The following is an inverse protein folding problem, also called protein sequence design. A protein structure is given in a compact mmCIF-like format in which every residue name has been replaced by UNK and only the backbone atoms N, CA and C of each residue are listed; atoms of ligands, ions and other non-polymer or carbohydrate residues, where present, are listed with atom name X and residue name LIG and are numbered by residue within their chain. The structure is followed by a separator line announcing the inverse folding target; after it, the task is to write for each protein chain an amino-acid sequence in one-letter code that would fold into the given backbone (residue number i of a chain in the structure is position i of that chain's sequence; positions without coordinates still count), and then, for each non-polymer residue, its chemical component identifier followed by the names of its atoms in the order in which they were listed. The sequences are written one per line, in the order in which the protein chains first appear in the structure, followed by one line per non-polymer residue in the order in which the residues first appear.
data_IF_822176004464
#
_entry.id   IF_822176004464
#
_cell.length_a   1.000
_cell.length_b   1.000
_cell.length_c   1.000
_cell.angle_alpha   90.00
_cell.angle_beta   90.00
_cell.angle_gamma   90.00
#
_symmetry.space_group_name_H-M   'P 1'
#
loop_
_entity.id
_entity.type
_entity.pdbx_description
1 polymer ?
#
# COMPACT_ATOMS: atom_id res chain seq x y z
N UNK A 1 60.44 10.37 -11.27
CA UNK A 1 58.98 9.82 -10.57
C UNK A 1 57.93 10.26 -11.74
N UNK A 2 56.99 8.91 -12.02
CA UNK A 2 55.78 9.35 -12.94
C UNK A 2 54.75 9.03 -11.54
N UNK A 3 54.42 10.03 -11.44
CA UNK A 3 52.51 9.94 -10.48
C UNK A 3 51.93 8.45 -10.62
N UNK A 4 51.76 7.63 -10.32
CA UNK A 4 51.29 6.06 -10.60
C UNK A 4 49.83 6.48 -10.71
N UNK A 5 49.20 6.99 -11.54
CA UNK A 5 47.86 7.37 -11.90
C UNK A 5 46.96 6.50 -11.36
N UNK A 6 47.35 5.43 -10.61
CA UNK A 6 46.70 4.10 -9.63
C UNK A 6 45.69 4.99 -9.00
N UNK A 7 44.62 4.40 -8.56
CA UNK A 7 43.93 5.29 -7.38
C UNK A 7 44.17 4.97 -6.31
N UNK A 8 43.73 5.73 -5.07
CA UNK A 8 44.20 5.83 -3.82
C UNK A 8 42.40 4.38 -3.39
N UNK A 9 42.69 3.97 -2.47
CA UNK A 9 41.59 2.68 -1.63
C UNK A 9 40.87 3.67 -1.42
N UNK A 10 40.99 5.29 -0.53
CA UNK A 10 40.20 5.72 -0.25
C UNK A 10 39.34 6.26 -1.39
N UNK A 11 39.93 7.00 -2.53
CA UNK A 11 38.93 7.41 -3.63
C UNK A 11 38.21 5.81 -4.31
N UNK A 12 38.62 5.03 -4.08
CA UNK A 12 37.83 3.87 -4.99
C UNK A 12 36.60 3.56 -3.81
N UNK A 13 36.47 3.59 -2.69
CA UNK A 13 35.55 3.37 -1.70
C UNK A 13 34.85 4.82 -1.91
N UNK A 14 35.16 5.94 -1.99
CA UNK A 14 34.04 7.05 -2.44
C UNK A 14 33.51 6.50 -3.18
N UNK A 15 33.89 6.16 -4.39
CA UNK A 15 33.32 6.00 -6.17
C UNK A 15 32.32 4.84 -5.47
N UNK A 16 32.14 3.59 -4.56
CA UNK A 16 31.69 2.53 -4.16
C UNK A 16 30.44 3.19 -2.79
N UNK A 17 30.55 4.07 -2.09
CA UNK A 17 29.82 5.18 -1.36
C UNK A 17 28.72 5.93 -2.21
N UNK A 18 29.34 6.69 -3.46
CA UNK A 18 28.32 7.34 -4.37
C UNK A 18 27.52 6.58 -5.17
N UNK A 19 28.21 5.05 -5.59
CA UNK A 19 26.94 3.89 -6.07
C UNK A 19 25.83 3.72 -5.02
N UNK A 20 26.06 3.74 -3.86
CA UNK A 20 25.20 3.03 -2.78
C UNK A 20 24.41 4.60 -2.29
N UNK A 21 24.90 5.60 -2.88
CA UNK A 21 24.08 7.19 -2.13
C UNK A 21 23.30 7.11 -3.69
N UNK A 22 23.42 7.26 -5.23
CA UNK A 22 22.72 7.23 -6.20
C UNK A 22 21.47 6.05 -6.02
N UNK A 23 21.96 4.80 -5.72
CA UNK A 23 20.95 3.59 -5.70
C UNK A 23 20.18 3.71 -4.51
N UNK A 24 20.51 4.65 -3.59
CA UNK A 24 19.65 4.68 -2.31
C UNK A 24 18.30 5.48 -2.81
N UNK A 25 18.98 6.65 -3.52
CA UNK A 25 18.11 7.94 -3.38
C UNK A 25 17.00 7.32 -4.92
N UNK A 26 16.89 6.29 -5.69
CA UNK A 26 16.00 5.54 -6.72
C UNK A 26 15.41 5.05 -5.32
N UNK A 27 15.93 4.06 -4.94
CA UNK A 27 14.96 3.34 -3.92
C UNK A 27 13.70 3.99 -2.91
N UNK A 28 14.35 5.66 -2.45
CA UNK A 28 13.52 6.31 -2.11
C UNK A 28 11.95 6.74 -2.95
N UNK A 29 12.65 6.93 -3.92
CA UNK A 29 11.95 7.99 -5.37
C UNK A 29 10.89 6.78 -5.52
N UNK A 30 11.58 5.45 -5.54
CA UNK A 30 10.70 4.09 -5.69
C UNK A 30 9.43 4.14 -4.90
N UNK A 31 9.90 4.38 -3.78
CA UNK A 31 8.65 4.29 -2.39
C UNK A 31 7.87 5.27 -2.27
N UNK A 32 8.33 6.75 -2.59
CA UNK A 32 7.33 7.63 -2.51
C UNK A 32 6.36 7.53 -3.76
N UNK A 33 6.55 6.87 -5.27
CA UNK A 33 5.75 6.76 -6.27
C UNK A 33 4.82 5.82 -5.99
N UNK A 34 5.33 4.66 -5.06
CA UNK A 34 4.25 3.65 -4.61
C UNK A 34 3.44 4.11 -3.22
N UNK A 35 3.61 5.05 -2.34
CA UNK A 35 2.73 5.80 -1.73
C UNK A 35 1.83 6.60 -2.64
N UNK A 36 2.50 7.22 -3.76
CA UNK A 36 1.23 7.61 -4.16
C UNK A 36 0.33 6.96 -5.07
N UNK A 37 1.15 5.88 -5.75
CA UNK A 37 0.00 4.87 -6.45
C UNK A 37 -1.05 4.56 -5.35
N UNK A 38 -0.51 4.31 -4.38
CA UNK A 38 -1.79 3.29 -3.38
C UNK A 38 -2.46 4.39 -2.59
N UNK A 39 -2.48 5.37 -2.59
CA UNK A 39 -2.89 6.51 -2.33
C UNK A 39 -3.91 7.45 -3.33
N UNK A 40 -3.84 6.86 -5.08
CA UNK A 40 -4.50 8.06 -6.24
C UNK A 40 -5.60 7.35 -5.84
N UNK A 41 -6.13 5.85 -5.94
CA UNK A 41 -7.38 5.27 -6.07
C UNK A 41 -8.11 5.20 -4.56
N UNK A 42 -7.85 5.73 -4.10
CA UNK A 42 -8.60 5.20 -2.70
C UNK A 42 -9.64 6.61 -2.31
N UNK A 43 -10.69 6.23 -1.63
CA UNK A 43 -12.05 7.85 -1.63
C UNK A 43 -11.40 8.68 -0.30
N UNK A 44 -12.37 9.42 -0.54
CA UNK A 44 -12.04 10.12 0.84
C UNK A 44 -11.24 9.50 2.30
N UNK A 45 -10.57 10.67 2.29
CA UNK A 45 -10.50 10.08 4.19
C UNK A 45 -11.70 9.65 5.33
N UNK A 46 -12.96 9.94 5.03
CA UNK A 46 -14.22 9.40 5.85
C UNK A 46 -14.76 8.28 5.26
N UNK A 47 -14.02 7.31 4.38
CA UNK A 47 -14.73 6.76 3.57
C UNK A 47 -13.39 5.39 3.94
N UNK A 48 -12.40 5.28 4.30
CA UNK A 48 -11.58 4.90 4.32
C UNK A 48 -11.16 4.03 5.88
N UNK A 49 -10.83 2.56 5.57
CA UNK A 49 -10.20 2.15 7.16
C UNK A 49 -8.67 1.62 6.54
N UNK A 50 -8.23 1.48 7.67
CA UNK A 50 -6.76 1.13 7.58
C UNK A 50 -6.32 0.33 7.28
N UNK A 51 -7.17 -1.03 7.15
CA UNK A 51 -6.53 -2.18 6.85
C UNK A 51 -6.59 -2.12 5.14
N UNK A 52 -7.48 -0.67 5.07
CA UNK A 52 -7.46 -0.61 3.12
C UNK A 52 -6.21 0.04 2.93
N UNK A 53 -6.05 1.07 3.30
CA UNK A 53 -4.71 1.66 3.13
C UNK A 53 -3.36 0.98 3.42
N UNK A 54 -3.79 -0.35 4.30
CA UNK A 54 -2.06 -1.61 4.30
C UNK A 54 -2.39 -2.30 3.04
N UNK A 55 -3.30 -2.55 2.66
CA UNK A 55 -3.80 -3.31 1.42
C UNK A 55 -3.19 -2.40 0.14
N UNK A 56 -3.38 -1.57 -0.05
CA UNK A 56 -3.38 -0.87 -0.94
C UNK A 56 -1.71 -0.44 -1.36
N UNK A 57 -1.00 0.25 -0.25
CA UNK A 57 0.70 -0.28 0.02
C UNK A 57 0.77 -1.72 -0.01
N UNK A 58 0.58 -2.23 0.70
CA UNK A 58 0.88 -3.95 0.83
C UNK A 58 1.28 -3.94 -1.19
N UNK A 59 0.08 -3.82 -1.61
CA UNK A 59 0.18 -3.85 -3.30
C UNK A 59 1.46 -2.95 -4.22
N UNK A 60 1.29 -1.97 -3.87
CA UNK A 60 2.26 -0.83 -4.17
C UNK A 60 3.73 -1.25 -4.20
N UNK A 61 4.04 -1.67 -3.05
CA UNK A 61 5.34 -2.36 -2.91
C UNK A 61 5.49 -3.39 -2.97
N UNK A 62 5.07 -3.98 -3.94
CA UNK A 62 5.56 -6.04 -4.43
C UNK A 62 5.54 -5.14 -5.94
N UNK A 63 5.41 -4.12 -6.22
CA UNK A 63 6.00 -3.87 -7.84
C UNK A 63 7.07 -3.35 -8.19
N UNK A 64 7.50 -3.57 -9.10
CA UNK A 64 8.90 -3.15 -9.75
C UNK A 64 8.70 -1.47 -9.80
N UNK A 65 9.88 -0.47 -10.03
CA UNK A 65 9.66 1.02 -10.65
C UNK A 65 8.92 0.92 -12.11
N UNK A 66 9.47 0.14 -12.77
CA UNK A 66 8.44 0.23 -14.21
C UNK A 66 7.17 -0.30 -14.02
N UNK A 67 6.84 -1.03 -13.34
CA UNK A 67 5.23 -1.75 -12.62
C UNK A 67 4.86 -0.58 -12.30
N UNK A 68 5.11 0.28 -11.15
CA UNK A 68 4.35 1.55 -10.58
C UNK A 68 4.31 2.29 -11.52
N UNK A 69 5.27 2.86 -12.44
CA UNK A 69 5.45 3.67 -13.43
C UNK A 69 4.63 3.74 -14.57
N UNK A 70 3.99 2.45 -14.96
CA UNK A 70 2.79 1.94 -15.74
C UNK A 70 1.43 2.29 -15.20
N UNK A 71 1.64 1.50 -13.68
CA UNK A 71 -0.04 1.60 -13.79
C UNK A 71 -0.12 3.66 -12.86
N UNK A 72 0.64 4.50 -13.27
CA UNK A 72 0.83 5.45 -12.85
C UNK A 72 0.75 6.69 -13.94
N UNK A 73 0.78 6.00 -15.31
CA UNK A 73 0.93 6.86 -15.93
C UNK A 73 0.12 8.12 -16.75
N UNK A 74 -1.35 7.58 -16.41
CA UNK A 74 -2.47 8.37 -16.66
C UNK A 74 -2.97 9.03 -14.93
N UNK A 75 -2.27 9.01 -14.35
CA UNK A 75 -2.49 9.87 -13.09
C UNK A 75 -1.16 11.07 -12.84
N UNK A 76 -0.51 10.86 -13.43
CA UNK A 76 0.71 11.91 -12.83
C UNK A 76 0.45 13.09 -13.89
N UNK A 77 1.21 14.06 -13.93
CA UNK A 77 1.32 14.94 -14.88
C UNK A 77 2.02 14.54 -16.27
N UNK A 78 1.26 15.02 -17.25
CA UNK A 78 2.30 14.20 -18.57
C UNK A 78 3.89 15.31 -18.64
N UNK A 79 4.14 16.07 -17.88
CA UNK A 79 5.03 17.12 -17.72
C UNK A 79 6.58 16.07 -17.33
N UNK A 80 5.70 15.00 -16.32
CA UNK A 80 6.98 13.90 -15.67
C UNK A 80 7.40 13.28 -16.66
N UNK A 81 6.34 12.60 -17.83
CA UNK A 81 7.00 11.58 -18.51
C UNK A 81 8.17 11.29 -18.86
N UNK A 82 8.73 12.17 -19.69
CA UNK A 82 10.29 11.97 -20.20
C UNK A 82 11.05 11.75 -18.92
N UNK A 83 10.75 12.42 -17.85
CA UNK A 83 12.19 12.35 -16.91
C UNK A 83 11.67 11.21 -16.48
N UNK A 84 10.80 10.56 -16.19
CA UNK A 84 10.02 9.47 -15.59
C UNK A 84 11.02 8.35 -16.12
N UNK A 85 11.43 8.16 -17.42
CA UNK A 85 11.20 7.51 -18.24
C UNK A 85 13.13 7.58 -18.25
N UNK A 86 13.81 8.67 -17.92
CA UNK A 86 15.12 8.48 -17.77
C UNK A 86 15.15 8.29 -16.49
N UNK A 87 14.72 8.58 -15.19
CA UNK A 87 14.93 7.88 -13.97
C UNK A 87 14.78 6.44 -14.13
N UNK A 88 13.83 5.67 -14.61
CA UNK A 88 13.91 4.27 -15.01
C UNK A 88 15.17 3.84 -15.43
N UNK A 89 15.45 3.78 -16.61
CA UNK A 89 16.48 3.66 -17.25
C UNK A 89 17.59 3.87 -16.99
N UNK A 90 18.41 4.80 -15.63
CA UNK A 90 19.03 4.77 -14.83
C UNK A 90 18.87 4.23 -13.79
N UNK A 91 18.22 3.93 -13.06
CA UNK A 91 17.39 2.97 -11.96
C UNK A 91 18.16 1.47 -12.57
N UNK A 92 17.49 1.14 -13.81
CA UNK A 92 17.77 -0.38 -14.78
C UNK A 92 19.05 -0.40 -14.77
N UNK A 93 20.10 1.09 -15.39
CA UNK A 93 21.52 0.93 -15.59
C UNK A 93 22.13 0.44 -14.08
N UNK A 94 21.89 1.04 -13.26
CA UNK A 94 22.74 1.01 -12.05
C UNK A 94 22.31 -0.62 -11.28
N UNK A 95 21.30 -0.89 -11.62
CA UNK A 95 20.92 -1.80 -10.95
C UNK A 95 21.29 -3.15 -11.63
N UNK A 96 21.46 -3.33 -12.67
CA UNK A 96 22.05 -4.26 -13.75
C UNK A 96 22.99 -4.35 -14.87
N UNK A 97 23.90 -2.78 -14.55
CA UNK A 97 25.02 -2.61 -15.53
C UNK A 97 25.91 -2.39 -15.16
N UNK A 98 25.85 -1.06 -14.59
CA UNK A 98 26.83 -0.68 -14.28
C UNK A 98 28.21 -0.89 -14.00
N UNK A 99 28.05 -1.67 -12.97
CA UNK A 99 29.53 -2.71 -12.80
C UNK A 99 30.27 -3.56 -13.50
N UNK A 100 29.74 -3.81 -14.77
CA UNK A 100 29.39 -4.64 -15.76
C UNK A 100 30.44 -3.49 -16.39
N UNK A 101 29.58 -2.86 -17.03
CA UNK A 101 30.07 -1.95 -18.37
C UNK A 101 30.95 -0.61 -17.86
N UNK A 102 31.04 -0.18 -16.32
CA UNK A 102 31.96 0.39 -15.75
C UNK A 102 33.11 -0.08 -15.31
N UNK A 103 33.50 -1.35 -14.72
CA UNK A 103 34.66 -1.85 -14.52
C UNK A 103 36.20 -1.48 -14.63
N UNK A 104 35.79 -1.48 -16.12
CA UNK A 104 37.28 -1.14 -16.72
C UNK A 104 37.55 0.93 -16.12
N UNK A 105 37.20 1.31 -16.21
CA UNK A 105 37.55 2.87 -15.90
C UNK A 105 38.10 2.66 -14.25
N UNK A 106 37.88 1.59 -13.64
CA UNK A 106 38.12 1.77 -12.11
C UNK A 106 39.86 1.51 -11.66
N UNK A 107 40.23 1.72 -12.54
CA UNK A 107 41.95 1.83 -12.56
C UNK A 107 42.67 3.00 -12.66
N UNK A 108 41.85 4.17 -12.80
CA UNK A 108 42.81 5.21 -12.88
C UNK A 108 41.73 6.72 -12.08
N UNK A 109 42.87 7.65 -11.88
CA UNK A 109 41.68 8.69 -10.55
C UNK A 109 41.21 9.44 -11.55
N UNK A 110 41.59 9.62 -12.86
CA UNK A 110 40.80 10.11 -13.62
C UNK A 110 39.59 9.85 -13.96
N UNK A 111 39.47 8.62 -14.34
CA UNK A 111 38.17 7.38 -14.84
C UNK A 111 37.43 7.53 -13.49
N UNK A 112 37.89 7.36 -12.44
CA UNK A 112 37.07 7.33 -11.47
C UNK A 112 36.53 8.23 -10.94
N UNK A 113 36.93 9.30 -11.03
CA UNK A 113 36.74 11.11 -10.77
C UNK A 113 35.35 11.18 -11.93
N UNK A 114 35.37 10.39 -13.03
CA UNK A 114 34.57 10.84 -13.92
C UNK A 114 32.95 9.64 -13.39
N UNK A 115 33.32 8.99 -13.00
CA UNK A 115 32.60 7.44 -12.35
C UNK A 115 31.62 8.54 -11.17
N UNK A 116 32.51 8.93 -10.81
CA UNK A 116 31.60 9.76 -9.04
C UNK A 116 31.00 10.90 -9.56
N UNK A 117 31.38 11.50 -10.61
CA UNK A 117 30.51 12.62 -11.56
C UNK A 117 29.46 12.30 -11.75
N UNK A 118 29.39 11.03 -12.86
CA UNK A 118 28.22 10.54 -13.48
C UNK A 118 27.05 10.19 -12.11
N UNK A 119 27.84 9.28 -10.91
CA UNK A 119 26.66 9.20 -9.88
C UNK A 119 26.00 9.75 -9.16
N UNK A 120 27.25 11.11 -8.86
CA UNK A 120 26.26 12.10 -8.28
C UNK A 120 24.89 13.15 -9.28
N UNK A 121 25.19 12.90 -10.75
CA UNK A 121 24.25 13.38 -11.30
C UNK A 121 22.93 12.29 -11.38
N UNK A 122 22.90 11.45 -11.50
CA UNK A 122 22.11 10.14 -10.74
C UNK A 122 21.53 10.64 -9.63
N UNK A 123 21.91 10.91 -8.28
CA UNK A 123 21.84 11.17 -7.14
C UNK A 123 20.76 12.30 -7.33
N UNK A 124 21.40 13.31 -8.08
CA UNK A 124 20.33 14.57 -8.56
C UNK A 124 19.32 14.22 -9.13
N UNK A 125 19.23 13.33 -10.03
CA UNK A 125 18.17 13.09 -11.10
C UNK A 125 17.07 12.58 -10.15
N UNK A 126 17.25 11.38 -8.87
CA UNK A 126 16.67 11.04 -8.53
C UNK A 126 15.97 11.69 -7.06
N UNK A 127 16.87 12.62 -6.68
CA UNK A 127 16.39 13.64 -5.47
C UNK A 127 15.28 14.62 -6.19
N UNK A 128 15.32 15.00 -7.28
CA UNK A 128 14.55 16.34 -7.97
C UNK A 128 13.27 15.29 -7.85
N UNK A 129 13.27 14.53 -8.84
CA UNK A 129 12.07 13.50 -9.03
C UNK A 129 11.16 13.19 -8.26
N UNK A 130 11.84 13.19 -7.20
CA UNK A 130 11.59 12.71 -5.39
C UNK A 130 10.75 13.83 -5.16
N UNK A 131 11.25 15.04 -5.21
CA UNK A 131 11.36 15.82 -4.50
C UNK A 131 9.77 16.59 -5.25
N UNK A 132 10.05 16.54 -6.97
CA UNK A 132 8.96 17.30 -7.69
C UNK A 132 7.84 16.65 -7.90
N UNK A 133 7.58 15.19 -7.47
CA UNK A 133 6.77 14.21 -7.24
C UNK A 133 6.13 14.52 -6.14
N UNK A 134 6.78 14.56 -4.89
CA UNK A 134 6.41 14.80 -3.51
C UNK A 134 5.37 16.00 -3.41
N UNK A 135 6.28 17.38 -3.84
CA UNK A 135 5.23 18.73 -3.88
C UNK A 135 4.27 18.45 -4.80
N UNK A 136 4.09 17.40 -6.29
CA UNK A 136 2.78 17.50 -6.25
C UNK A 136 1.60 16.67 -6.00
N UNK A 137 1.86 15.80 -5.52
CA UNK A 137 1.10 15.05 -4.49
C UNK A 137 0.90 15.49 -2.84
N UNK A 138 0.93 16.73 -2.67
CA UNK A 138 0.89 17.55 -1.47
C UNK A 138 -0.68 17.56 -0.67
N UNK A 139 -1.12 17.97 -1.75
CA UNK A 139 -2.49 18.66 -1.95
C UNK A 139 -3.54 17.41 -1.60
N UNK A 140 -3.12 16.06 -2.01
CA UNK A 140 -3.65 14.72 -2.18
C UNK A 140 -3.20 14.45 -0.69
N UNK A 141 -2.09 14.07 -0.30
CA UNK A 141 -1.81 13.61 0.66
C UNK A 141 -2.34 14.71 2.38
N UNK A 142 -2.43 15.94 2.09
CA UNK A 142 -3.61 16.59 3.25
C UNK A 142 -4.78 16.31 3.22
N UNK A 143 -5.30 15.94 1.81
CA UNK A 143 -6.67 15.30 2.07
C UNK A 143 -6.75 14.64 2.92
N UNK A 144 -5.88 13.34 3.31
CA UNK A 144 -5.62 12.43 3.55
C UNK A 144 -5.60 12.64 5.22
N UNK A 145 -5.08 13.92 5.32
CA UNK A 145 -5.05 14.35 7.25
C UNK A 145 -3.70 14.13 7.22
N UNK A 146 -2.89 13.56 6.36
CA UNK A 146 -1.32 13.75 6.44
C UNK A 146 -0.34 14.82 6.23
N UNK A 147 -0.73 15.74 7.69
CA UNK A 147 -0.45 16.94 7.62
C UNK A 147 1.08 17.19 8.48
N UNK A 148 2.00 17.89 7.94
CA UNK A 148 3.95 17.66 8.33
C UNK A 148 3.72 17.76 9.80
N UNK A 149 2.46 17.69 10.37
CA UNK A 149 2.85 17.72 12.13
C UNK A 149 2.97 15.90 12.19
N UNK A 150 1.83 15.39 11.42
CA UNK A 150 1.50 14.02 11.48
C UNK A 150 3.04 13.29 10.94
N UNK A 151 3.36 13.74 9.69
CA UNK A 151 4.59 12.86 9.52
C UNK A 151 6.20 13.64 10.02
N UNK A 152 6.28 14.76 11.25
CA UNK A 152 7.25 14.69 11.95
C UNK A 152 6.92 13.93 13.25
N UNK A 153 5.75 13.80 14.16
CA UNK A 153 5.73 13.08 14.51
C UNK A 153 5.85 11.23 14.27
N UNK A 154 5.56 11.08 13.10
CA UNK A 154 5.78 9.31 12.61
C UNK A 154 7.53 9.64 12.14
N UNK A 155 7.66 10.70 12.10
CA UNK A 155 9.11 10.21 11.83
C UNK A 155 10.27 10.17 13.32
N UNK A 156 9.63 10.78 14.09
CA UNK A 156 10.24 10.77 15.64
C UNK A 156 10.20 10.10 16.22
N UNK A 157 8.81 8.84 16.48
CA UNK A 157 8.64 7.65 16.45
C UNK A 157 9.46 6.65 15.80
N UNK A 158 9.68 7.16 14.58
CA UNK A 158 11.08 5.67 14.07
C UNK A 158 12.71 6.26 14.72
N UNK A 159 12.83 7.52 14.06
CA UNK A 159 14.05 7.72 15.03
C UNK A 159 14.03 7.57 16.43
N UNK A 160 13.17 7.65 17.29
CA UNK A 160 13.33 6.67 18.97
C UNK A 160 13.35 5.51 18.73
N UNK A 161 13.36 4.40 17.85
CA UNK A 161 13.43 3.30 16.98
C UNK A 161 12.11 2.22 17.80
N UNK A 162 10.89 2.80 17.39
CA UNK A 162 9.74 2.26 17.63
C UNK A 162 9.58 1.62 16.71
N UNK A 163 9.22 0.34 16.65
CA UNK A 163 8.65 -1.01 15.44
C UNK A 163 7.82 -0.66 15.15
N UNK A 164 7.49 -0.70 13.98
CA UNK A 164 6.08 -0.72 13.48
C UNK A 164 5.79 -1.90 12.56
N UNK A 165 4.80 -2.84 13.05
CA UNK A 165 4.99 -4.18 12.00
C UNK A 165 5.61 -3.65 11.02
N UNK A 166 6.00 -4.73 9.88
CA UNK A 166 6.46 -4.77 8.49
C UNK A 166 4.69 -5.15 7.93
N UNK A 167 4.51 -4.15 6.74
CA UNK A 167 3.62 -4.55 5.39
C UNK A 167 3.25 -6.07 4.99
N UNK A 168 2.58 -6.85 4.79
CA UNK A 168 2.70 -8.20 4.42
C UNK A 168 3.68 -7.92 2.93
N UNK A 169 4.64 -9.19 3.31
CA UNK A 169 5.14 -9.43 1.71
C UNK A 169 5.05 -10.17 0.61
N UNK A 170 5.50 -9.78 -0.59
CA UNK A 170 4.39 -10.34 -2.08
C UNK A 170 4.07 -11.28 -2.10
N UNK A 171 4.28 -12.23 -1.26
CA UNK A 171 3.82 -13.52 -1.42
C UNK A 171 1.95 -13.83 -0.98
N UNK A 172 1.86 -13.17 0.38
CA UNK A 172 0.42 -12.82 0.72
C UNK A 172 -0.10 -11.89 0.14
N UNK A 173 0.33 -10.66 -0.48
CA UNK A 173 -0.03 -9.95 -1.16
C UNK A 173 -0.75 -10.32 -2.76
N UNK A 174 -0.24 -11.49 -2.94
CA UNK A 174 -0.80 -12.01 -4.26
C UNK A 174 -1.77 -13.25 -3.89
N UNK A 175 -1.58 -14.27 -2.97
CA UNK A 175 -2.69 -14.84 -2.17
C UNK A 175 -3.98 -14.32 -1.77
N UNK A 176 -3.47 -13.02 -1.26
CA UNK A 176 -5.19 -12.11 -1.09
C UNK A 176 -5.79 -11.37 -1.98
N UNK A 177 -5.34 -11.27 -3.12
CA UNK A 177 -5.73 -10.71 -4.53
C UNK A 177 -6.02 -12.03 -5.22
N UNK A 178 -5.78 -12.87 -5.03
CA UNK A 178 -6.13 -14.33 -6.13
C UNK A 178 -7.77 -14.49 -4.94
N UNK A 179 -7.68 -14.59 -3.53
CA UNK A 179 -8.63 -14.61 -2.77
C UNK A 179 -9.49 -13.64 -2.99
N UNK A 180 -9.10 -12.83 -3.26
CA UNK A 180 -10.51 -11.48 -3.72
C UNK A 180 -11.17 -11.24 -5.49
N UNK A 181 -10.77 -11.65 -5.74
CA UNK A 181 -10.82 -12.40 -7.14
C UNK A 181 -11.96 -13.26 -7.34
N UNK A 182 -11.79 -14.02 -7.12
CA UNK A 182 -12.62 -15.33 -6.28
C UNK A 182 -13.86 -15.37 -5.83
N UNK A 183 -14.92 -16.32 -5.57
CA UNK A 183 -16.11 -16.81 -4.80
C UNK A 183 -14.90 -17.51 -3.63
N UNK A 184 -15.27 -16.89 -2.45
CA UNK A 184 -15.35 -17.69 -1.52
C UNK A 184 -15.93 -18.33 -0.47
N UNK A 185 -15.99 -19.09 0.70
CA UNK A 185 -17.21 -19.97 1.54
C UNK A 185 -16.66 -18.76 2.98
N UNK A 186 -17.84 -18.08 3.24
CA UNK A 186 -17.81 -17.63 4.66
C UNK A 186 -18.78 -18.62 5.42
N UNK A 187 -17.69 -18.72 6.45
CA UNK A 187 -18.39 -19.67 7.17
C UNK A 187 -18.79 -18.81 8.23
N UNK A 188 -18.57 -17.89 8.98
CA UNK A 188 -18.37 -17.16 10.35
C UNK A 188 -18.55 -15.70 10.34
N UNK A 189 -19.49 -15.07 10.82
CA UNK A 189 -18.97 -13.89 11.55
C UNK A 189 -18.99 -13.37 12.84
N UNK A 190 -18.21 -12.80 13.14
CA UNK A 190 -17.55 -12.50 14.67
C UNK A 190 -17.88 -11.09 15.07
N UNK A 191 -18.47 -10.76 16.20
CA UNK A 191 -18.48 -9.25 16.81
C UNK A 191 -17.46 -9.37 17.80
N UNK A 192 -16.32 -8.65 17.57
CA UNK A 192 -15.60 -8.26 18.52
C UNK A 192 -15.97 -6.92 19.55
N UNK A 193 -15.50 -6.61 20.67
CA UNK A 193 -15.37 -4.99 21.64
C UNK A 193 -13.93 -5.00 21.12
N UNK A 194 -13.51 -3.57 21.09
CA UNK A 194 -12.36 -2.97 20.78
C UNK A 194 -12.31 -2.20 22.16
N UNK A 195 -10.90 -2.17 22.44
CA UNK A 195 -10.75 -1.30 23.60
C UNK A 195 -10.73 0.37 23.39
N UNK A 196 -10.46 0.54 22.14
CA UNK A 196 -10.73 2.26 21.64
C UNK A 196 -11.95 2.48 21.54
N UNK A 197 -13.03 1.19 21.66
CA UNK A 197 -14.58 1.68 21.45
C UNK A 197 -14.65 1.03 20.21
N UNK A 198 -16.07 0.28 19.82
CA UNK A 198 -16.40 -0.16 18.72
C UNK A 198 -16.48 -1.82 18.39
N UNK A 199 -17.31 -2.07 17.50
CA UNK A 199 -17.86 -3.52 17.22
C UNK A 199 -17.54 -3.90 15.98
N UNK A 200 -16.34 -4.02 15.30
CA UNK A 200 -16.63 -4.53 14.15
C UNK A 200 -16.94 -5.82 13.90
N UNK A 201 -17.23 -5.85 12.45
CA UNK A 201 -17.57 -7.33 12.14
C UNK A 201 -16.27 -8.18 11.53
N UNK A 202 -16.06 -9.44 11.94
CA UNK A 202 -14.93 -10.41 11.57
C UNK A 202 -15.66 -11.18 10.65
N UNK A 203 -15.01 -11.16 9.91
CA UNK A 203 -15.73 -12.46 8.24
C UNK A 203 -14.35 -13.50 8.37
N UNK A 204 -15.05 -14.87 8.84
CA UNK A 204 -14.09 -15.66 8.52
C UNK A 204 -14.29 -17.22 7.22
N UNK A 205 -13.57 -17.18 6.83
CA UNK A 205 -13.66 -17.77 6.00
C UNK A 205 -13.22 -18.95 5.85
N UNK A 206 -14.06 -20.20 5.15
CA UNK A 206 -12.99 -21.35 4.87
C UNK A 206 -11.91 -22.16 5.07
N UNK A 207 -10.89 -21.47 4.58
CA UNK A 207 -9.08 -21.41 4.72
C UNK A 207 -8.53 -20.87 6.06
N UNK A 208 -9.55 -20.26 7.22
CA UNK A 208 -9.57 -19.92 8.36
C UNK A 208 -9.16 -18.63 8.30
N UNK A 209 -8.95 -17.52 7.47
CA UNK A 209 -8.67 -16.10 7.13
C UNK A 209 -9.81 -15.64 7.69
N UNK A 210 -9.16 -14.01 8.04
CA UNK A 210 -9.96 -13.38 8.44
C UNK A 210 -10.39 -12.31 8.11
N UNK A 211 -11.36 -11.37 7.77
CA UNK A 211 -11.20 -10.42 6.74
C UNK A 211 -12.51 -9.08 7.88
N UNK A 212 -12.50 -7.97 7.06
CA UNK A 212 -13.38 -6.68 7.67
C UNK A 212 -14.10 -6.23 6.90
N UNK A 213 -14.72 -5.22 6.70
CA UNK A 213 -15.31 -4.43 5.89
C UNK A 213 -14.65 -3.61 5.45
N UNK A 214 -14.49 -2.68 4.46
CA UNK A 214 -13.87 -1.48 3.78
C UNK A 214 -15.33 -0.79 2.61
N UNK A 215 -14.34 -0.19 2.24
CA UNK A 215 -15.07 0.95 0.66
C UNK A 215 -15.82 -0.21 -0.24
N UNK A 216 -15.16 -1.33 -0.16
CA UNK A 216 -15.35 -1.97 -1.49
C UNK A 216 -15.70 -3.68 -1.09
N UNK A 217 -16.05 -3.96 -0.19
CA UNK A 217 -16.83 -5.46 -0.04
C UNK A 217 -15.74 -5.76 0.87
N UNK A 218 -15.19 -6.89 1.42
CA UNK A 218 -13.95 -7.82 2.23
C UNK A 218 -12.94 -6.99 2.01
N UNK A 219 -11.80 -6.49 2.92
CA UNK A 219 -10.84 -6.16 2.77
C UNK A 219 -9.78 -6.56 3.78
N UNK A 220 -8.90 -6.50 3.66
CA UNK A 220 -7.78 -7.13 4.94
C UNK A 220 -8.06 -6.78 5.95
N UNK A 221 -7.75 -7.04 7.47
CA UNK A 221 -7.73 -6.90 9.06
C UNK A 221 -6.48 -7.35 9.46
N UNK A 222 -6.30 -6.55 10.70
CA UNK A 222 -5.13 -6.83 11.80
C UNK A 222 -5.14 -7.43 12.26
N UNK A 223 -6.37 -8.44 12.48
CA UNK A 223 -6.43 -9.49 13.55
C UNK A 223 -5.92 -11.15 12.46
N UNK A 224 -4.79 -11.49 13.82
CA UNK A 224 -4.41 -12.88 12.75
C UNK A 224 -5.22 -14.44 13.78
N UNK A 225 -5.94 -14.37 14.46
CA UNK A 225 -6.52 -14.95 15.24
C UNK A 225 -8.49 -14.28 15.97
N UNK A 226 -8.91 -15.26 16.30
CA UNK A 226 -10.02 -15.24 16.51
C UNK A 226 -10.18 -15.45 18.33
N UNK A 227 -10.37 -14.57 19.09
CA UNK A 227 -10.37 -14.16 20.86
C UNK A 227 -11.28 -14.79 21.18
N UNK A 228 -11.09 -15.29 22.65
CA UNK A 228 -12.25 -16.18 23.24
C UNK A 228 -13.41 -15.21 23.30
N UNK A 229 -13.27 -14.26 23.49
CA UNK A 229 -14.35 -13.10 23.88
C UNK A 229 -15.09 -12.59 22.60
N UNK A 230 -14.60 -13.09 21.56
CA UNK A 230 -15.31 -12.82 20.57
C UNK A 230 -16.87 -14.04 20.38
N UNK A 231 -17.98 -13.04 19.72
CA UNK A 231 -19.01 -13.79 19.80
C UNK A 231 -19.94 -13.95 18.36
N UNK A 232 -20.42 -15.06 17.82
CA UNK A 232 -21.17 -15.03 16.68
C UNK A 232 -22.20 -13.94 16.61
N UNK A 233 -22.74 -13.35 15.50
CA UNK A 233 -23.19 -12.37 14.96
C UNK A 233 -24.70 -13.11 14.89
N UNK A 234 -25.62 -12.84 15.47
CA UNK A 234 -26.75 -14.14 15.73
C UNK A 234 -27.44 -13.83 14.44
N UNK A 235 -27.78 -11.91 14.08
CA UNK A 235 -28.60 -11.95 12.61
C UNK A 235 -27.92 -12.53 11.36
N UNK A 236 -26.54 -13.12 11.09
CA UNK A 236 -25.92 -13.17 10.14
C UNK A 236 -25.60 -14.75 10.53
N UNK A 237 -25.39 -15.31 11.06
CA UNK A 237 -25.53 -16.88 11.44
C UNK A 237 -25.88 -17.48 10.83
N UNK A 238 -27.32 -17.59 11.01
CA UNK A 238 -28.26 -18.22 10.20
C UNK A 238 -28.56 -18.66 8.62
N UNK A 239 -27.61 -17.12 8.00
CA UNK A 239 -27.80 -17.45 6.88
C UNK A 239 -26.26 -17.86 6.40
N UNK A 240 -25.55 -18.50 7.08
CA UNK A 240 -23.94 -19.20 6.74
C UNK A 240 -23.78 -20.56 6.63
N UNK A 241 -23.22 -21.54 5.98
CA UNK A 241 -21.94 -21.00 5.42
C UNK A 241 -22.72 -20.29 4.19
N UNK A 242 -21.84 -19.67 3.02
CA UNK A 242 -22.24 -19.08 1.96
C UNK A 242 -21.06 -18.36 1.00
N UNK A 243 -21.47 -18.85 -0.18
CA UNK A 243 -20.69 -18.57 -0.75
C UNK A 243 -20.50 -17.29 -1.89
N UNK A 244 -19.38 -16.25 -1.61
CA UNK A 244 -20.07 -14.67 -1.26
C UNK A 244 -18.32 -14.05 -2.69
N UNK A 245 -18.56 -13.50 -3.02
CA UNK A 245 -17.56 -12.78 -3.93
C UNK A 245 -17.02 -11.42 -3.20
N UNK A 246 -15.65 -11.70 -2.25
CA UNK A 246 -15.35 -10.63 -1.37
C UNK A 246 -15.19 -9.59 -1.95
N UNK A 247 -15.20 -9.21 -3.19
CA UNK A 247 -15.11 -8.05 -3.99
C UNK A 247 -16.70 -8.10 -4.90
N UNK A 248 -17.74 -7.43 -4.23
CA UNK A 248 -19.25 -7.58 -5.04
C UNK A 248 -19.08 -6.46 -5.96
N UNK A 249 -20.06 -6.39 -6.99
CA UNK A 249 -20.54 -5.29 -7.26
C UNK A 249 -20.69 -3.74 -6.75
N UNK A 250 -19.73 -3.23 -6.70
CA UNK A 250 -19.76 -1.70 -5.52
C UNK A 250 -20.62 -0.71 -6.88
N UNK A 251 -21.46 0.27 -5.98
CA UNK A 251 -22.30 1.17 -7.10
C UNK A 251 -21.17 2.50 -6.58
N UNK A 252 -21.10 2.26 -5.00
CA UNK A 252 -20.50 3.71 -4.67
C UNK A 252 -19.41 3.17 -3.14
N UNK A 253 -18.65 3.77 -2.58
CA UNK A 253 -17.74 3.36 -1.72
C UNK A 253 -19.20 2.90 -0.59
N UNK A 254 -19.07 1.53 0.48
CA UNK A 254 -19.94 1.23 0.92
C UNK A 254 -21.38 0.83 0.88
N UNK A 255 -21.73 0.62 -0.63
CA UNK A 255 -22.72 0.52 -0.89
C UNK A 255 -22.29 -0.52 -1.79
N UNK A 256 -22.51 -1.89 -1.34
CA UNK A 256 -22.65 -3.42 -1.76
C UNK A 256 -23.91 -4.22 -0.96
N UNK A 257 -23.98 -5.53 -1.81
CA UNK A 257 -24.37 -6.59 -1.14
C UNK A 257 -23.77 -7.68 -1.44
N UNK A 258 -23.70 -8.74 -0.37
CA UNK A 258 -23.34 -10.23 -0.09
C UNK A 258 -24.85 -11.12 -0.34
N UNK A 259 -24.78 -12.19 -1.59
CA UNK A 259 -25.72 -12.74 -1.60
C UNK A 259 -25.40 -14.23 -0.25
N UNK A 260 -26.15 -14.37 0.66
CA UNK A 260 -25.99 -15.10 1.83
C UNK A 260 -27.24 -16.76 0.92
N UNK A 261 -27.33 -17.64 1.94
CA UNK A 261 -28.41 -18.93 2.23
C UNK A 261 -29.30 -18.46 2.16
N UNK A 262 -29.93 -19.59 1.86
CA UNK A 262 -31.50 -19.34 1.18
C UNK A 262 -31.99 -17.83 0.76
N UNK A 263 -31.50 -17.08 -0.30
CA UNK A 263 -31.26 -16.01 -1.10
C UNK A 263 -31.57 -14.43 0.06
N UNK A 264 -31.04 -14.93 1.14
CA UNK A 264 -30.78 -13.75 2.39
C UNK A 264 -29.64 -12.83 1.96
N UNK A 265 -30.30 -11.28 1.99
CA UNK A 265 -28.85 -10.48 1.49
C UNK A 265 -28.34 -10.01 2.70
N UNK A 266 -26.88 -9.62 2.84
CA UNK A 266 -26.05 -9.03 4.05
C UNK A 266 -25.79 -7.71 3.11
N UNK A 267 -26.63 -6.33 3.01
CA UNK A 267 -26.13 -5.38 2.17
C UNK A 267 -25.28 -4.60 3.68
N UNK A 268 -24.76 -3.35 2.71
CA UNK A 268 -23.79 -2.36 3.17
C UNK A 268 -23.76 -1.17 3.35
N UNK A 269 -23.77 -0.28 3.66
CA UNK A 269 -24.28 1.49 3.44
C UNK A 269 -23.54 2.27 3.77
N UNK A 270 -23.74 3.57 3.44
CA UNK A 270 -22.78 4.45 4.46
C UNK A 270 -23.99 4.95 5.52
N UNK A 271 -23.06 4.90 6.82
CA UNK A 271 -23.67 5.50 8.17
C UNK A 271 -24.09 6.98 7.55
N UNK A 272 -25.03 7.88 8.64
CA UNK A 272 -25.18 9.01 8.79
C UNK A 272 -23.98 9.77 9.12
N UNK A 273 -23.31 9.60 10.25
CA UNK A 273 -21.98 9.77 10.77
C UNK A 273 -20.74 9.49 9.68
N UNK A 274 -19.80 10.68 9.08
CA UNK A 274 -19.12 10.49 9.02
C UNK A 274 -17.99 9.29 9.57
N UNK A 275 -17.46 8.87 8.87
CA UNK A 275 -16.88 7.36 9.17
C UNK A 275 -17.68 6.40 9.78
N UNK A 276 -18.52 6.53 9.84
CA UNK A 276 -19.61 5.16 9.91
C UNK A 276 -20.14 4.74 8.79
N UNK A 277 -20.78 3.12 8.65
CA UNK A 277 -21.53 2.31 8.29
C UNK A 277 -22.63 1.53 8.81
N UNK A 278 -23.77 1.55 8.14
CA UNK A 278 -25.10 0.44 8.36
C UNK A 278 -24.61 -0.46 7.29
N UNK A 279 -25.34 -1.76 8.06
CA UNK A 279 -25.33 -3.30 7.86
C UNK A 279 -26.47 -3.83 7.83
N UNK A 280 -27.12 -4.91 7.12
CA UNK A 280 -28.31 -5.46 7.77
C UNK A 280 -28.40 -6.54 6.55
N UNK A 281 -29.09 -7.24 7.55
CA UNK A 281 -29.93 -8.61 6.55
C UNK A 281 -31.17 -8.90 6.16
N UNK A 282 -31.47 -8.51 4.67
CA UNK A 282 -32.65 -9.08 4.14
C UNK A 282 -33.20 -10.62 3.59
N UNK A 283 -34.17 -10.74 3.60
CA UNK A 283 -35.06 -11.84 3.38
C UNK A 283 -36.01 -11.87 2.51
N UNK A 284 -36.52 -12.74 2.06
CA UNK A 284 -37.75 -12.71 1.37
C UNK A 284 -39.13 -12.68 1.70
N UNK A 285 -39.21 -13.05 2.70
CA UNK A 285 -40.18 -12.70 4.26
C UNK A 285 -40.40 -11.36 4.77
N UNK A 286 -39.14 -10.51 4.45
CA UNK A 286 -39.90 -9.04 4.92
C UNK A 286 -38.33 -8.63 5.60
N UNK A 287 -38.20 -7.17 5.98
CA UNK A 287 -37.28 -6.62 6.50
C UNK A 287 -36.86 -6.30 7.93
N UNK A 288 -35.57 -7.14 8.29
CA UNK A 288 -35.62 -6.65 9.71
C UNK A 288 -35.17 -5.25 9.68
N UNK A 289 -35.21 -5.38 11.51
CA UNK A 289 -35.26 -4.13 12.01
C UNK A 289 -33.80 -2.64 11.55
N UNK A 290 -33.96 -1.22 11.47
CA UNK A 290 -33.03 -0.42 11.12
C UNK A 290 -31.97 -0.99 12.12
N UNK A 291 -30.84 -1.24 11.08
CA UNK A 291 -29.46 -1.81 11.85
C UNK A 291 -29.09 -0.42 12.58
N UNK A 292 -28.32 -0.60 13.54
CA UNK A 292 -27.17 -0.06 14.43
C UNK A 292 -26.08 0.68 13.25
N UNK A 293 -25.65 1.80 13.38
CA UNK A 293 -24.47 2.51 13.18
C UNK A 293 -23.25 1.83 13.51
N UNK A 294 -22.57 1.72 12.66
CA UNK A 294 -20.75 1.79 13.27
C UNK A 294 -20.05 2.56 12.85
N UNK A 295 -18.97 2.03 13.66
CA UNK A 295 -17.86 3.17 13.25
C UNK A 295 -16.82 2.40 12.03
N UNK A 296 -16.37 2.99 11.24
CA UNK A 296 -15.76 2.15 9.66
C UNK A 296 -14.12 1.58 10.18
#
# INVERSE_FOLDING_TARGET
MVPTNEPTDDLVREMYARFGLAYYHSEVLHRGLCIILAMSDLPRRDLITRPRIEEHLAHAFSLTLGDVLTALANKLPVAFSDRLDEVREKRNFLAHHFWFDRAHLMFRVDQIQELIAELDGYTQLFRQMDEDTSAWFDDRRQEFGLTEDVLQESMARVLSGQDEPPLPGRDAVKQIEKKLKGKTRLIRVWESELPEGGKPLVFELQDGSLWQLCDAGLGWTRFERIEPYWVEHPAIQPYLPADISPRPKVERPWEYEFTLKHGAVLWVKPGRRPQTFRWGVRTKAGCTEQPPERDK
#
